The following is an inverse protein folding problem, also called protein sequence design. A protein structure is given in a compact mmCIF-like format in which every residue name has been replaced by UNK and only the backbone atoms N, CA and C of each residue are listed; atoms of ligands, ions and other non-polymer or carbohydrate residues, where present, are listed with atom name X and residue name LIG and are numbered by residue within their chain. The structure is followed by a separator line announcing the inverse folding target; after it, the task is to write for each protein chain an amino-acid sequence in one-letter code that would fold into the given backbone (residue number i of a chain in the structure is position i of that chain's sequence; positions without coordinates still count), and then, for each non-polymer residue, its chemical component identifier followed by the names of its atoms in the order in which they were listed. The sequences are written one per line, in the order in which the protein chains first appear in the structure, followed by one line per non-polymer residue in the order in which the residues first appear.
data_IF_470434261146
#
_entry.id   IF_470434261146
#
_cell.length_a   1.000
_cell.length_b   1.000
_cell.length_c   1.000
_cell.angle_alpha   90.00
_cell.angle_beta   90.00
_cell.angle_gamma   90.00
#
_symmetry.space_group_name_H-M   'P 1'
#
loop_
_entity.id
_entity.type
_entity.pdbx_description
1 polymer ?
#
# COMPACT_ATOMS: atom_id res chain seq x y z
N UNK A 1 45.08 -20.91 -49.46
CA UNK A 1 45.07 -20.64 -48.17
C UNK A 1 44.12 -19.61 -47.67
N UNK A 2 44.67 -18.29 -48.42
CA UNK A 2 43.61 -17.56 -47.52
C UNK A 2 41.98 -17.20 -47.67
N UNK A 3 41.35 -18.09 -48.76
CA UNK A 3 40.12 -18.44 -48.58
C UNK A 3 39.59 -19.08 -47.63
N UNK A 4 40.27 -20.04 -47.28
CA UNK A 4 39.54 -21.22 -45.92
C UNK A 4 39.40 -20.53 -44.49
N UNK A 5 40.66 -19.59 -44.13
CA UNK A 5 40.67 -18.51 -43.26
C UNK A 5 39.59 -17.70 -42.97
N UNK A 6 39.38 -17.19 -44.14
CA UNK A 6 38.15 -16.30 -44.22
C UNK A 6 36.94 -17.02 -43.63
N UNK A 7 36.94 -18.37 -44.40
CA UNK A 7 35.30 -18.67 -44.12
C UNK A 7 35.52 -19.63 -42.65
N UNK A 8 36.62 -19.96 -42.29
CA UNK A 8 36.80 -20.52 -40.54
C UNK A 8 36.47 -19.04 -39.65
N UNK A 9 36.76 -17.87 -40.06
CA UNK A 9 36.12 -16.61 -38.70
C UNK A 9 34.99 -16.14 -39.49
N UNK A 10 34.37 -16.75 -40.14
CA UNK A 10 33.22 -15.93 -40.16
C UNK A 10 32.28 -16.95 -39.76
N UNK A 11 32.57 -18.53 -39.58
CA UNK A 11 31.87 -19.23 -39.18
C UNK A 11 32.09 -19.43 -37.33
N UNK A 12 32.92 -18.84 -36.98
CA UNK A 12 33.36 -18.34 -35.45
C UNK A 12 32.51 -17.14 -35.04
N UNK A 13 32.05 -16.72 -35.76
CA UNK A 13 31.77 -15.22 -35.35
C UNK A 13 30.39 -15.07 -35.32
N UNK A 14 29.93 -16.12 -36.54
CA UNK A 14 28.13 -16.50 -36.40
C UNK A 14 28.04 -17.25 -34.98
N UNK A 15 29.07 -18.86 -34.88
CA UNK A 15 28.69 -19.33 -33.51
C UNK A 15 28.90 -18.63 -32.46
N UNK A 16 29.81 -17.46 -31.90
CA UNK A 16 29.58 -16.92 -31.33
C UNK A 16 28.39 -15.72 -30.96
N UNK A 17 28.06 -15.35 -32.27
CA UNK A 17 26.96 -14.53 -32.23
C UNK A 17 25.40 -15.04 -31.51
N UNK A 18 25.25 -16.32 -31.94
CA UNK A 18 24.40 -17.38 -31.76
C UNK A 18 24.51 -17.71 -30.13
N UNK A 19 25.74 -18.00 -29.73
CA UNK A 19 25.95 -18.16 -28.47
C UNK A 19 25.09 -17.67 -27.71
N UNK A 20 25.59 -15.86 -27.57
CA UNK A 20 25.51 -14.41 -26.82
C UNK A 20 23.71 -14.73 -26.83
N UNK A 21 23.49 -14.67 -28.54
CA UNK A 21 21.92 -14.63 -28.25
C UNK A 21 21.08 -15.40 -27.47
N UNK A 22 21.49 -16.56 -27.77
CA UNK A 22 20.85 -17.90 -26.47
C UNK A 22 21.25 -17.99 -24.95
N UNK A 23 22.07 -17.14 -24.48
CA UNK A 23 23.05 -16.99 -23.18
C UNK A 23 21.78 -15.72 -22.91
N UNK A 24 21.83 -14.08 -23.65
CA UNK A 24 20.95 -13.34 -23.06
C UNK A 24 19.14 -13.39 -23.24
N UNK A 25 18.68 -14.33 -23.69
CA UNK A 25 17.60 -15.10 -23.45
C UNK A 25 16.92 -16.08 -22.33
N UNK A 26 18.25 -16.37 -21.19
CA UNK A 26 18.16 -17.34 -20.56
C UNK A 26 18.09 -16.20 -18.92
N UNK A 27 18.42 -15.10 -18.87
CA UNK A 27 18.33 -14.13 -18.29
C UNK A 27 17.31 -13.04 -17.57
N UNK A 28 16.39 -13.59 -18.78
CA UNK A 28 15.26 -12.72 -17.70
C UNK A 28 14.29 -13.67 -16.91
N UNK A 29 14.99 -13.61 -16.22
CA UNK A 29 13.76 -14.19 -14.82
C UNK A 29 12.66 -13.33 -14.58
N UNK A 30 11.55 -13.21 -15.27
CA UNK A 30 10.48 -12.11 -15.31
C UNK A 30 10.52 -12.80 -13.61
N UNK A 31 10.77 -11.59 -12.75
CA UNK A 31 10.11 -11.85 -11.65
C UNK A 31 8.63 -11.34 -11.52
N UNK A 32 8.26 -12.48 -11.89
CA UNK A 32 6.70 -12.29 -12.21
C UNK A 32 6.15 -12.26 -10.10
N UNK A 33 6.20 -10.78 -10.03
CA UNK A 33 5.75 -10.54 -8.68
C UNK A 33 4.28 -11.16 -8.42
N UNK A 34 3.78 -11.82 -7.85
CA UNK A 34 2.42 -11.94 -7.48
C UNK A 34 1.62 -10.76 -7.43
N UNK A 35 0.72 -10.24 -8.40
CA UNK A 35 0.00 -9.07 -8.18
C UNK A 35 -0.75 -8.88 -6.74
N UNK A 36 -0.79 -7.72 -6.27
CA UNK A 36 -1.67 -7.52 -4.97
C UNK A 36 -3.19 -8.26 -5.23
N UNK A 37 -3.48 -8.51 -4.32
CA UNK A 37 -5.02 -9.14 -3.89
C UNK A 37 -5.99 -8.74 -2.41
N UNK A 38 -7.06 -8.41 -3.04
CA UNK A 38 -7.65 -8.04 -1.86
C UNK A 38 -8.84 -8.78 -1.39
N UNK A 39 -8.63 -9.24 -0.18
CA UNK A 39 -10.09 -9.81 0.26
C UNK A 39 -10.31 -9.20 1.80
N UNK A 40 -11.81 -9.77 1.95
CA UNK A 40 -12.48 -8.74 2.97
C UNK A 40 -12.37 -9.30 4.47
N UNK A 41 -11.97 -8.41 5.68
CA UNK A 41 -12.07 -8.63 6.34
C UNK A 41 -10.17 -8.85 6.87
N UNK A 42 -9.92 -8.93 8.13
CA UNK A 42 -8.32 -8.78 8.53
C UNK A 42 -7.67 -10.39 8.03
N UNK A 43 -6.52 -10.14 7.77
CA UNK A 43 -5.41 -11.02 7.23
C UNK A 43 -5.63 -12.07 8.26
N UNK A 44 -4.86 -13.37 8.26
CA UNK A 44 -5.03 -14.66 8.69
C UNK A 44 -3.26 -15.11 9.13
N UNK A 45 -2.97 -15.11 7.62
CA UNK A 45 -1.53 -15.27 7.20
C UNK A 45 -0.29 -14.93 6.82
N UNK A 46 -0.72 -13.53 6.25
CA UNK A 46 -0.02 -13.27 5.38
C UNK A 46 -0.65 -11.89 4.71
N UNK A 47 0.28 -11.06 4.07
CA UNK A 47 -0.76 -9.51 4.00
C UNK A 47 -0.70 -8.52 4.90
N UNK A 48 -1.18 -7.29 4.51
CA UNK A 48 -1.50 -5.94 5.47
C UNK A 48 -3.10 -6.27 5.51
N UNK A 49 -3.22 -6.09 6.94
CA UNK A 49 -4.70 -5.56 7.13
C UNK A 49 -4.56 -4.23 7.57
N UNK A 50 -5.89 -3.80 6.42
CA UNK A 50 -5.98 -2.30 6.53
C UNK A 50 -7.80 -2.16 6.94
N UNK A 51 -7.50 -1.11 8.28
CA UNK A 51 -8.79 -0.74 8.57
C UNK A 51 -9.44 0.36 8.42
N UNK A 52 -10.63 0.62 7.87
CA UNK A 52 -11.24 2.26 7.71
C UNK A 52 -12.47 2.00 8.74
N UNK A 53 -12.34 3.43 9.82
CA UNK A 53 -13.28 3.48 10.41
C UNK A 53 -13.78 5.11 10.83
N UNK A 54 -15.14 5.01 10.56
CA UNK A 54 -15.78 6.27 9.99
C UNK A 54 -15.90 6.70 11.13
N UNK A 55 -15.40 6.28 12.46
CA UNK A 55 -15.95 6.82 14.05
C UNK A 55 -17.13 6.68 14.24
N UNK A 56 -17.37 7.91 14.94
CA UNK A 56 -18.98 8.14 15.70
C UNK A 56 -19.34 9.23 14.05
N UNK A 57 -19.03 9.82 13.26
CA UNK A 57 -19.37 10.82 12.43
C UNK A 57 -20.26 9.94 11.21
N UNK A 58 -20.62 8.57 11.38
CA UNK A 58 -20.82 8.25 10.22
C UNK A 58 -21.58 6.56 10.97
N UNK A 59 -22.67 6.24 10.51
CA UNK A 59 -23.67 4.50 11.26
C UNK A 59 -22.63 3.73 10.24
N UNK A 60 -22.12 3.85 9.27
CA UNK A 60 -21.04 2.87 8.60
C UNK A 60 -20.48 2.24 9.58
N UNK A 61 -20.40 0.70 9.10
CA UNK A 61 -19.49 -0.50 9.80
C UNK A 61 -17.64 0.38 9.73
N UNK A 62 -17.04 -0.24 10.10
CA UNK A 62 -15.64 -0.11 9.77
C UNK A 62 -15.17 -1.35 8.60
N UNK A 63 -14.76 -0.59 7.54
CA UNK A 63 -14.16 -1.36 6.71
C UNK A 63 -13.23 -2.13 6.96
N UNK A 64 -12.79 -3.75 6.59
CA UNK A 64 -11.77 -4.43 6.80
C UNK A 64 -11.55 -5.24 5.74
N UNK A 65 -10.04 -4.82 5.19
CA UNK A 65 -9.24 -5.92 4.34
C UNK A 65 -7.93 -6.12 4.40
N UNK A 66 -7.66 -6.97 3.99
CA UNK A 66 -6.65 -7.76 3.85
C UNK A 66 -6.02 -7.57 2.63
N UNK A 67 -4.64 -7.01 2.32
CA UNK A 67 -4.05 -6.61 0.97
C UNK A 67 -2.95 -7.73 1.02
N UNK A 68 -3.34 -8.59 0.31
CA UNK A 68 -1.87 -9.68 -0.07
C UNK A 68 -0.90 -9.18 -0.79
N UNK A 69 0.38 -9.78 -0.85
CA UNK A 69 1.89 -9.29 -2.02
C UNK A 69 1.98 -7.98 -2.14
N UNK A 70 1.22 -6.92 -1.42
CA UNK A 70 1.68 -5.44 -1.31
C UNK A 70 3.00 -5.21 -1.19
N UNK A 71 3.64 -4.30 -1.76
CA UNK A 71 4.95 -3.59 -1.54
C UNK A 71 4.80 -2.38 -2.00
N UNK A 72 4.77 -1.05 -1.02
CA UNK A 72 4.78 0.17 -1.10
C UNK A 72 4.94 1.19 -0.37
N UNK A 73 4.33 2.08 -0.32
CA UNK A 73 3.89 2.96 0.76
C UNK A 73 2.05 2.58 0.95
N UNK A 74 2.30 3.55 2.54
CA UNK A 74 0.85 2.88 3.19
C UNK A 74 -0.53 3.64 2.50
N UNK A 75 0.13 5.21 1.42
CA UNK A 75 -1.16 5.39 0.61
C UNK A 75 -1.15 4.85 -0.33
N UNK A 76 -0.38 4.36 -1.01
CA UNK A 76 -0.50 3.57 -2.04
C UNK A 76 -1.47 2.01 -1.50
N UNK A 77 -1.18 1.77 -0.60
CA UNK A 77 -2.17 0.42 0.59
C UNK A 77 -3.73 0.39 -0.04
N UNK A 78 -4.61 1.84 -0.02
CA UNK A 78 -5.59 2.26 -0.58
C UNK A 78 -6.54 1.90 -2.08
N UNK A 79 -5.20 1.98 -2.97
CA UNK A 79 -5.46 1.73 -4.79
C UNK A 79 -5.19 0.11 -4.45
N UNK A 80 -4.43 -0.71 -3.74
CA UNK A 80 -4.34 -1.86 -3.61
C UNK A 80 -5.41 -2.82 -3.08
N UNK A 81 -6.07 -1.90 -2.28
CA UNK A 81 -7.46 -2.25 -1.28
C UNK A 81 -8.76 -1.74 -2.08
N UNK A 82 -8.67 -1.68 -3.24
CA UNK A 82 -10.13 -0.87 -4.34
C UNK A 82 -10.29 -0.13 -3.73
N UNK A 83 -10.10 0.99 -2.52
CA UNK A 83 -10.43 1.80 -2.58
C UNK A 83 -9.94 3.78 -2.48
N UNK A 84 -11.19 4.66 -2.79
CA UNK A 84 -10.90 6.05 -2.62
C UNK A 84 -10.17 6.66 -2.07
N UNK A 85 -9.11 6.73 -2.28
CA UNK A 85 -8.53 8.05 -1.54
C UNK A 85 -8.23 9.41 -2.20
N UNK A 86 -8.18 10.76 -1.13
CA UNK A 86 -7.75 11.92 -1.72
C UNK A 86 -7.13 12.71 -0.73
N UNK A 87 -5.73 13.47 -1.06
CA UNK A 87 -5.55 14.45 -0.24
C UNK A 87 -6.04 15.77 0.13
N UNK A 88 -5.32 16.69 0.39
CA UNK A 88 -5.55 18.10 -0.17
C UNK A 88 -4.83 18.91 -0.79
N UNK A 89 -5.61 19.75 -1.74
CA UNK A 89 -4.87 20.67 -2.47
C UNK A 89 -4.03 21.37 -2.25
N UNK A 90 -3.12 21.37 -0.98
CA UNK A 90 -1.93 21.68 -0.90
C UNK A 90 -0.96 20.66 -0.62
N UNK A 91 -1.61 19.07 -0.17
CA UNK A 91 -0.57 18.14 -0.04
C UNK A 91 -1.77 16.87 -0.63
N UNK A 92 -1.80 16.66 -2.39
CA UNK A 92 -2.49 15.81 -2.80
C UNK A 92 -2.21 14.32 -2.68
N UNK A 93 -1.12 14.09 -2.00
CA UNK A 93 0.03 12.66 -1.17
C UNK A 93 0.18 12.84 0.26
N UNK A 94 -0.32 12.06 0.75
CA UNK A 94 0.29 12.09 2.12
C UNK A 94 -0.73 12.85 3.37
N UNK A 95 -1.77 13.45 3.06
CA UNK A 95 -2.59 13.81 3.97
C UNK A 95 -3.81 14.01 3.29
N UNK A 96 -4.47 12.57 4.00
CA UNK A 96 -5.47 12.27 3.82
C UNK A 96 -6.59 13.23 4.62
N UNK A 97 -7.72 13.71 3.06
CA UNK A 97 -8.42 13.89 3.23
C UNK A 97 -9.89 13.73 3.84
N UNK A 98 -10.08 12.60 2.31
CA UNK A 98 -11.69 11.86 2.10
C UNK A 98 -11.19 10.08 1.75
N UNK A 99 -11.71 9.68 2.22
CA UNK A 99 -11.40 7.97 2.03
C UNK A 99 -12.78 7.25 1.52
N UNK A 100 -13.13 7.11 0.42
CA UNK A 100 -14.40 6.79 -0.03
C UNK A 100 -15.53 8.12 0.16
N UNK A 101 -14.87 9.26 -0.09
CA UNK A 101 -15.95 10.34 -0.60
C UNK A 101 -16.48 10.73 0.60
N UNK A 102 -15.71 10.75 1.84
CA UNK A 102 -15.93 10.81 3.39
C UNK A 102 -14.72 11.46 4.08
N UNK A 103 -14.62 12.93 4.64
CA UNK A 103 -16.57 13.19 4.38
C UNK A 103 -16.66 14.03 3.30
N UNK A 104 -17.78 14.31 3.49
CA UNK A 104 -18.49 14.59 1.85
C UNK A 104 -18.04 17.00 1.27
N UNK A 105 -17.80 16.94 0.28
CA UNK A 105 -17.33 18.10 -0.04
C UNK A 105 -17.52 19.38 0.70
N UNK A 106 -19.50 19.29 0.94
CA UNK A 106 -19.88 20.58 1.76
C UNK A 106 -19.33 20.71 3.10
N UNK A 107 -18.73 19.34 3.73
CA UNK A 107 -18.32 19.36 5.17
C UNK A 107 -17.07 19.28 5.38
N UNK A 108 -16.18 19.32 4.15
CA UNK A 108 -14.44 19.54 4.18
C UNK A 108 -14.24 19.80 3.32
N UNK A 109 -13.72 21.01 2.20
CA UNK A 109 -13.22 21.12 1.22
C UNK A 109 -11.96 20.42 0.90
N UNK A 110 -11.26 20.28 1.31
CA UNK A 110 -10.06 19.81 1.29
C UNK A 110 -9.19 20.78 0.76
N UNK A 111 -9.30 22.02 0.79
CA UNK A 111 -8.16 23.10 0.41
C UNK A 111 -6.65 23.11 0.99
N UNK A 112 -7.27 23.16 2.61
CA UNK A 112 -6.37 23.34 3.50
C UNK A 112 -5.94 22.20 4.00
N UNK A 113 -5.50 21.79 5.03
CA UNK A 113 -5.15 20.61 6.11
C UNK A 113 -6.59 20.76 6.73
N UNK A 114 -7.30 19.50 6.88
CA UNK A 114 -8.27 19.91 7.69
C UNK A 114 -8.16 20.06 9.31
N UNK A 115 -8.66 21.21 9.35
CA UNK A 115 -8.74 21.66 10.63
C UNK A 115 -9.86 20.48 11.80
N UNK A 116 -9.67 21.06 12.75
CA UNK A 116 -10.25 20.27 13.86
C UNK A 116 -11.56 20.79 14.01
N UNK A 117 -11.94 21.72 13.03
CA UNK A 117 -13.67 22.24 13.09
C UNK A 117 -14.45 21.14 12.13
N UNK A 118 -13.95 20.19 11.47
CA UNK A 118 -14.79 19.75 10.53
C UNK A 118 -14.74 17.88 10.71
N UNK A 119 -13.51 17.19 11.74
CA UNK A 119 -13.50 16.13 12.04
C UNK A 119 -12.08 16.00 10.92
N UNK A 120 -11.21 14.85 10.93
CA UNK A 120 -10.22 14.66 10.28
C UNK A 120 -9.76 13.15 10.49
N UNK A 121 -9.10 12.27 9.56
CA UNK A 121 -8.21 11.50 9.49
C UNK A 121 -7.27 11.22 10.27
N UNK A 122 -7.40 10.45 11.27
CA UNK A 122 -5.96 9.88 12.26
C UNK A 122 -5.63 8.55 11.66
N UNK A 123 -4.33 8.58 11.55
CA UNK A 123 -3.80 7.38 10.77
C UNK A 123 -3.04 6.16 11.92
N UNK A 124 -3.19 4.97 12.05
CA UNK A 124 -2.65 4.17 12.82
C UNK A 124 -2.09 2.99 12.75
N UNK A 125 -1.09 2.38 13.44
CA UNK A 125 -0.08 1.26 13.04
C UNK A 125 -0.26 0.40 14.27
N UNK A 126 -0.89 -0.99 13.73
CA UNK A 126 -1.10 -2.15 14.79
C UNK A 126 1.06 -2.54 15.64
N UNK A 127 0.83 -2.54 16.83
CA UNK A 127 2.35 -3.04 17.60
C UNK A 127 2.05 -4.77 17.47
N UNK A 128 3.65 -4.80 18.26
CA UNK A 128 3.99 -6.03 18.69
C UNK A 128 2.63 -6.83 19.35
N UNK A 129 1.91 -6.08 20.32
CA UNK A 129 0.95 -6.59 20.82
C UNK A 129 -0.74 -6.22 20.68
N UNK A 130 -0.62 -5.97 19.38
CA UNK A 130 -2.09 -5.90 18.91
C UNK A 130 -2.92 -5.27 19.12
N UNK A 131 -2.05 -3.59 19.48
CA UNK A 131 -2.94 -2.74 20.04
C UNK A 131 -2.54 -1.74 18.52
N UNK A 132 -3.39 -0.45 18.16
CA UNK A 132 -3.00 0.23 17.56
C UNK A 132 -2.34 1.57 18.43
N UNK A 133 -1.47 2.06 18.08
CA UNK A 133 -0.41 3.48 18.02
C UNK A 133 -0.73 4.45 17.23
N UNK A 134 -1.03 5.65 16.90
CA UNK A 134 -1.07 6.31 16.56
C UNK A 134 -0.27 6.94 15.69
N UNK A 135 -0.02 6.92 14.54
CA UNK A 135 1.66 7.09 13.28
C UNK A 135 2.29 7.76 13.85
N UNK A 136 3.65 7.83 14.45
CA UNK A 136 4.44 9.51 14.36
C UNK A 136 4.25 9.75 12.83
N UNK A 137 4.71 9.37 11.74
CA UNK A 137 4.92 9.30 10.49
C UNK A 137 3.77 9.24 9.29
N UNK A 138 3.65 10.26 8.25
CA UNK A 138 2.56 10.27 7.28
C UNK A 138 2.53 8.80 6.64
N UNK A 139 1.25 8.79 5.97
CA UNK A 139 1.35 7.22 5.16
C UNK A 139 2.09 7.25 3.82
N UNK A 140 2.65 8.58 3.41
CA UNK A 140 3.79 8.76 2.27
C UNK A 140 4.24 8.51 2.25
N UNK A 141 5.39 8.18 3.53
CA UNK A 141 6.90 7.82 3.77
C UNK A 141 7.01 6.77 4.58
N UNK A 142 5.51 5.83 5.06
CA UNK A 142 6.03 4.48 6.17
C UNK A 142 5.23 3.46 4.96
N UNK A 143 6.66 2.50 4.78
CA UNK A 143 6.54 1.60 4.20
C UNK A 143 5.95 0.59 4.68
N UNK A 144 4.89 0.00 3.70
CA UNK A 144 3.63 -1.41 4.26
C UNK A 144 5.00 -2.41 4.75
N UNK A 145 3.89 -2.84 5.48
CA UNK A 145 5.01 -4.27 6.46
C UNK A 145 4.19 -5.80 6.22
N UNK A 146 4.65 -6.69 5.65
CA UNK A 146 3.59 -7.91 6.10
C UNK A 146 3.63 -8.32 7.55
N UNK A 147 2.18 -8.62 7.96
CA UNK A 147 2.08 -8.98 9.85
C UNK A 147 1.73 -7.50 10.02
N UNK A 148 1.63 -6.53 9.72
CA UNK A 148 1.52 -5.22 10.30
C UNK A 148 -0.06 -4.63 9.70
N UNK A 149 -0.84 -4.49 11.11
CA UNK A 149 -2.03 -3.51 10.63
C UNK A 149 -2.23 -2.10 10.60
N UNK A 150 -3.01 -1.50 9.36
CA UNK A 150 -2.69 0.25 9.11
C UNK A 150 -3.99 0.14 9.64
N UNK A 151 -4.29 1.43 10.12
CA UNK A 151 -5.84 1.45 10.72
C UNK A 151 -5.94 3.19 10.01
N UNK A 152 -6.97 3.49 9.91
CA UNK A 152 -7.69 5.20 9.72
C UNK A 152 -8.76 5.60 10.15
N UNK A 153 -9.21 6.24 11.33
CA UNK A 153 -10.29 6.51 11.93
C UNK A 153 -10.51 7.81 11.40
N UNK A 154 -11.66 8.20 11.16
CA UNK A 154 -12.25 9.28 11.78
C UNK A 154 -12.76 9.71 12.64
N UNK A 155 -12.10 11.06 12.91
CA UNK A 155 -12.42 11.85 14.13
C UNK A 155 -13.24 13.08 14.44
N UNK A 156 -14.38 13.45 15.04
CA UNK A 156 -15.06 14.53 15.58
C UNK A 156 -13.98 15.67 16.01
N UNK A 157 -14.40 16.86 15.87
CA UNK A 157 -14.03 17.76 16.61
C UNK A 157 -13.70 17.57 18.17
N UNK A 158 -12.73 17.79 19.43
CA UNK A 158 -12.74 16.95 20.51
C UNK A 158 -12.61 15.68 20.73
N UNK A 159 -12.44 14.86 19.81
CA UNK A 159 -12.36 13.95 19.91
C UNK A 159 -10.54 13.78 19.67
N UNK A 160 -9.71 12.75 20.98
CA UNK A 160 -8.62 12.52 20.79
C UNK A 160 -7.92 12.18 19.48
N UNK A 161 -6.75 12.52 19.28
CA UNK A 161 -6.04 11.50 18.10
C UNK A 161 -5.59 10.50 18.73
N UNK A 162 -5.39 10.05 19.84
CA UNK A 162 -5.17 8.71 20.52
C UNK A 162 -6.27 7.66 20.51
N UNK A 163 -7.86 8.26 19.73
CA UNK A 163 -8.81 7.56 19.67
C UNK A 163 -8.83 6.57 18.73
N UNK A 164 -8.33 5.02 18.74
CA UNK A 164 -7.86 4.29 17.70
C UNK A 164 -9.38 3.78 17.25
N UNK A 165 -9.31 3.10 16.15
CA UNK A 165 -10.12 2.39 15.22
C UNK A 165 -10.76 1.66 16.19
N UNK A 166 -12.44 1.13 16.34
CA UNK A 166 -13.01 0.60 17.07
C UNK A 166 -12.85 -1.19 16.48
N UNK A 167 -12.07 -1.69 15.68
CA UNK A 167 -11.59 -2.82 15.51
C UNK A 167 -10.35 -3.52 16.46
N UNK A 168 -10.53 -4.71 16.53
CA UNK A 168 -9.63 -5.31 17.66
C UNK A 168 -8.91 -6.27 16.92
N UNK A 169 -7.37 -6.01 16.78
CA UNK A 169 -6.52 -6.63 16.51
C UNK A 169 -6.28 -7.77 17.04
N UNK A 170 -5.71 -8.64 15.53
CA UNK A 170 -5.43 -9.93 16.09
C UNK A 170 -3.90 -10.17 15.37
N UNK A 171 -2.88 -10.89 16.03
CA UNK A 171 -1.72 -11.05 15.36
C UNK A 171 -2.14 -12.17 14.21
N UNK A 172 -1.12 -12.30 13.16
CA UNK A 172 -0.80 -13.28 12.54
C UNK A 172 0.66 -13.14 11.90
N UNK A 173 1.37 -13.88 11.12
CA UNK A 173 2.74 -14.44 10.89
C UNK A 173 2.56 -13.78 9.52
N UNK A 174 3.68 -13.66 9.17
CA UNK A 174 4.30 -13.68 7.55
C UNK A 174 4.84 -14.70 6.81
N UNK A 175 4.72 -15.76 7.01
CA UNK A 175 5.16 -17.00 6.40
C UNK A 175 6.08 -16.26 4.87
N UNK A 176 7.44 -15.93 5.07
CA UNK A 176 8.30 -15.83 4.17
C UNK A 176 8.48 -17.12 3.19
#
# INVERSE_FOLDING_TARGET
MRSFVRLSLIGLVILVAIGFALNSNQNQAIDESIPASVEAGMCLDAGTSLVVDYGSASDKPAEVMCVKNFKGYSWDLFEAAELLVSGTDKYPVGFVCRIENFPSEEVEPCSETPGTKNGSWAYFLGDENNSWVYSPIGASTHKVKCGVSEGWRFLLPGESIQTPPRISLKSYGCNN
#
